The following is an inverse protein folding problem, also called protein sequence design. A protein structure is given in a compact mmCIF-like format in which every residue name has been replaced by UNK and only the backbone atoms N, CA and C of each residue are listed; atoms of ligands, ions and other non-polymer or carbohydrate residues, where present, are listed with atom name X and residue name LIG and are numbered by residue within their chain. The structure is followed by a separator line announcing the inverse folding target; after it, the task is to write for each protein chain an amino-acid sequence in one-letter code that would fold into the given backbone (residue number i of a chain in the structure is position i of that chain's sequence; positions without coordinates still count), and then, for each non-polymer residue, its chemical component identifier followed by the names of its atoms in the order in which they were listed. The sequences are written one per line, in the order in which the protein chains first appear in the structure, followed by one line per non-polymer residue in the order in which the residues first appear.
data_IF_653886052524
#
_entry.id   IF_653886052524
#
_cell.length_a   1.000
_cell.length_b   1.000
_cell.length_c   1.000
_cell.angle_alpha   90.00
_cell.angle_beta   90.00
_cell.angle_gamma   90.00
#
_symmetry.space_group_name_H-M   'P 1'
#
loop_
_entity.id
_entity.type
_entity.pdbx_description
1 polymer ?
#
# COMPACT_ATOMS: atom_id res chain seq x y z
N UNK A 1 -29.03 -20.34 1.27
CA UNK A 1 -27.33 -20.14 1.96
C UNK A 1 -26.86 -19.64 0.78
N UNK A 2 -26.95 -18.63 -0.11
CA UNK A 2 -26.18 -17.71 -0.41
C UNK A 2 -24.51 -17.62 -1.02
N UNK A 3 -24.02 -18.47 -1.87
CA UNK A 3 -22.98 -18.88 -1.54
C UNK A 3 -21.74 -17.49 -2.30
N UNK A 4 -21.11 -16.94 -0.89
CA UNK A 4 -20.48 -15.53 -2.01
C UNK A 4 -19.27 -15.85 -2.99
N UNK A 5 -19.57 -15.24 -4.14
CA UNK A 5 -18.46 -15.95 -4.68
C UNK A 5 -17.36 -15.33 -4.66
N UNK A 6 -16.40 -17.02 -4.32
CA UNK A 6 -15.03 -16.56 -3.70
C UNK A 6 -14.03 -16.28 -5.52
N UNK A 7 -13.59 -14.97 -5.04
CA UNK A 7 -12.88 -14.68 -6.44
C UNK A 7 -11.37 -16.02 -5.81
N UNK A 8 -11.29 -16.60 -6.68
CA UNK A 8 -10.45 -18.07 -6.70
C UNK A 8 -8.53 -17.56 -6.71
N UNK A 9 -8.66 -16.56 -7.23
CA UNK A 9 -6.77 -16.49 -7.69
C UNK A 9 -6.81 -16.04 -5.79
N UNK A 10 -7.09 -14.93 -5.61
CA UNK A 10 -6.54 -15.00 -3.94
C UNK A 10 -6.59 -16.36 -2.68
N UNK A 11 -7.32 -17.36 -3.41
CA UNK A 11 -7.40 -18.28 -2.43
C UNK A 11 -6.72 -19.08 -2.93
N UNK A 12 -6.04 -19.57 -4.35
CA UNK A 12 -4.66 -20.08 -4.70
C UNK A 12 -3.33 -19.50 -3.85
N UNK A 13 -3.57 -17.69 -3.81
CA UNK A 13 -2.60 -17.10 -3.57
C UNK A 13 -2.48 -17.72 -1.63
N UNK A 14 -3.85 -17.13 -1.23
CA UNK A 14 -3.23 -17.73 0.22
C UNK A 14 -2.42 -18.92 0.84
N UNK A 15 -2.78 -20.08 -0.31
CA UNK A 15 -2.11 -21.42 -0.11
C UNK A 15 -0.60 -21.36 -0.77
N UNK A 16 -0.18 -20.39 -1.26
CA UNK A 16 1.09 -20.78 -1.97
C UNK A 16 2.13 -21.06 -1.77
N UNK A 17 2.09 -20.53 -0.55
CA UNK A 17 3.58 -21.04 0.64
C UNK A 17 3.29 -22.42 0.80
N UNK A 18 2.49 -23.28 0.57
CA UNK A 18 2.51 -24.64 1.05
C UNK A 18 2.67 -25.71 0.14
N UNK A 19 2.78 -24.70 -1.52
CA UNK A 19 2.68 -25.38 -2.73
C UNK A 19 4.22 -25.85 -3.13
N UNK A 20 4.01 -27.24 -3.05
CA UNK A 20 5.16 -28.58 -3.88
C UNK A 20 5.43 -27.29 -5.17
N UNK A 21 7.11 -27.64 -5.72
CA UNK A 21 7.69 -27.03 -7.18
C UNK A 21 6.22 -27.64 -7.99
N UNK A 22 6.28 -28.44 -8.01
CA UNK A 22 4.25 -29.35 -9.13
C UNK A 22 3.37 -28.36 -8.80
N UNK A 23 2.94 -28.16 -7.78
CA UNK A 23 1.66 -27.64 -7.49
C UNK A 23 1.91 -26.04 -7.38
N UNK A 24 3.38 -25.73 -7.57
CA UNK A 24 3.39 -23.67 -7.91
C UNK A 24 2.92 -23.74 -9.22
N UNK A 25 3.77 -25.13 -10.15
CA UNK A 25 3.22 -24.53 -11.79
C UNK A 25 1.98 -24.57 -12.17
N UNK A 26 0.97 -25.41 -11.44
CA UNK A 26 -0.39 -25.12 -11.42
C UNK A 26 -0.78 -24.45 -10.80
N UNK A 27 -0.41 -23.34 -9.59
CA UNK A 27 -1.00 -22.35 -8.97
C UNK A 27 -0.47 -21.21 -10.02
N UNK A 28 0.58 -21.18 -10.56
CA UNK A 28 0.87 -19.92 -11.41
C UNK A 28 0.22 -19.86 -12.43
N UNK A 29 -0.29 -21.11 -13.06
CA UNK A 29 -0.89 -21.38 -14.24
C UNK A 29 -2.65 -20.63 -14.28
N UNK A 30 -3.16 -21.00 -13.16
CA UNK A 30 -4.36 -20.53 -13.07
C UNK A 30 -4.05 -18.95 -12.71
N UNK A 31 -3.24 -18.52 -11.79
CA UNK A 31 -3.44 -17.21 -11.10
C UNK A 31 -2.81 -16.05 -12.29
N UNK A 32 -2.44 -16.66 -13.84
CA UNK A 32 -1.81 -15.53 -14.42
C UNK A 32 -2.33 -16.01 -16.05
N UNK A 33 -3.24 -17.12 -15.94
CA UNK A 33 -4.04 -17.48 -16.95
C UNK A 33 -5.76 -16.18 -17.09
N UNK A 34 -5.52 -15.31 -18.18
CA UNK A 34 -6.72 -14.49 -19.12
C UNK A 34 -7.29 -14.61 -19.89
N UNK A 35 -7.03 -16.37 -20.42
CA UNK A 35 -7.79 -16.15 -21.77
C UNK A 35 -8.96 -17.49 -21.36
N UNK A 36 -9.51 -17.53 -22.37
CA UNK A 36 -10.86 -18.41 -21.60
C UNK A 36 -10.32 -20.33 -22.71
N UNK A 37 -10.42 -21.32 -22.39
CA UNK A 37 -9.64 -22.01 -22.91
C UNK A 37 -10.49 -23.06 -22.21
N UNK A 38 -10.06 -24.78 -23.32
CA UNK A 38 -10.31 -25.85 -22.16
C UNK A 38 -9.87 -25.92 -21.23
N UNK A 39 -10.79 -25.78 -19.85
CA UNK A 39 -10.33 -26.17 -18.89
C UNK A 39 -10.68 -27.29 -18.26
N UNK A 40 -10.16 -28.44 -19.45
CA UNK A 40 -10.56 -29.93 -19.04
C UNK A 40 -9.16 -30.78 -18.07
N UNK A 41 -9.40 -31.37 -17.61
CA UNK A 41 -8.39 -31.93 -16.78
C UNK A 41 -7.04 -32.94 -17.49
N UNK A 42 -7.83 -33.16 -18.67
CA UNK A 42 -6.43 -33.66 -19.82
C UNK A 42 -6.05 -32.93 -20.54
N UNK A 43 -6.63 -31.62 -20.97
CA UNK A 43 -5.77 -30.73 -21.29
C UNK A 43 -5.13 -29.90 -20.96
N UNK A 44 -5.67 -29.22 -19.72
CA UNK A 44 -4.41 -28.66 -18.59
C UNK A 44 -3.70 -29.48 -18.09
N UNK A 45 -3.86 -30.57 -17.87
CA UNK A 45 -2.50 -31.69 -17.68
C UNK A 45 -1.72 -31.99 -18.57
N UNK A 46 -1.85 -32.11 -19.81
CA UNK A 46 -1.14 -32.13 -21.21
C UNK A 46 -0.44 -31.04 -21.04
N UNK A 47 -0.86 -29.63 -20.91
CA UNK A 47 -0.38 -28.43 -21.34
C UNK A 47 0.52 -28.46 -20.24
N UNK A 48 0.35 -28.61 -18.97
CA UNK A 48 1.29 -28.13 -17.80
C UNK A 48 1.87 -29.66 -17.74
N UNK A 49 2.27 -30.52 -18.48
CA UNK A 49 2.87 -31.78 -18.28
C UNK A 49 2.55 -32.42 -16.73
N UNK A 50 1.64 -32.55 -16.52
CA UNK A 50 1.40 -32.90 -15.23
C UNK A 50 0.51 -34.17 -15.48
N UNK A 51 0.14 -34.80 -14.26
CA UNK A 51 -0.97 -35.88 -14.31
C UNK A 51 -2.17 -35.11 -13.56
N UNK A 52 -3.48 -35.41 -14.08
CA UNK A 52 -4.64 -35.36 -13.89
C UNK A 52 -5.08 -35.61 -12.18
N UNK A 53 -4.41 -36.60 -11.74
CA UNK A 53 -4.50 -36.67 -10.20
C UNK A 53 -3.64 -35.27 -9.71
N UNK A 54 -2.26 -35.08 -10.25
CA UNK A 54 -1.91 -34.22 -9.75
C UNK A 54 -2.70 -32.81 -9.94
N UNK A 55 -3.44 -32.62 -10.43
CA UNK A 55 -4.39 -31.24 -10.77
C UNK A 55 -5.85 -31.26 -9.33
N UNK A 56 -6.21 -32.81 -9.73
CA UNK A 56 -7.33 -32.92 -8.30
C UNK A 56 -6.56 -32.97 -6.72
N UNK A 57 -5.34 -33.49 -6.75
CA UNK A 57 -4.72 -33.16 -5.40
C UNK A 57 -3.95 -31.59 -5.40
N UNK A 58 -3.77 -30.83 -6.73
CA UNK A 58 -3.59 -29.35 -6.36
C UNK A 58 -4.89 -29.17 -5.89
N UNK A 59 -6.22 -28.83 -6.53
CA UNK A 59 -7.75 -28.90 -5.96
C UNK A 59 -8.13 -28.72 -4.56
N UNK A 60 -7.75 -30.05 -3.98
CA UNK A 60 -7.88 -30.52 -2.63
C UNK A 60 -7.10 -29.77 -1.37
N UNK A 61 -6.16 -29.54 -2.24
CA UNK A 61 -5.27 -28.80 -1.38
C UNK A 61 -6.02 -27.20 -1.36
N UNK A 62 -6.08 -26.63 -2.11
CA UNK A 62 -6.78 -25.60 -2.10
C UNK A 62 -8.52 -25.37 -1.13
N UNK A 63 -8.81 -26.49 -0.99
CA UNK A 63 -10.18 -26.46 -0.18
C UNK A 63 -11.10 -26.91 -1.22
N UNK A 64 -10.81 -27.67 -2.58
CA UNK A 64 -12.07 -28.37 -3.04
C UNK A 64 -12.25 -29.93 -2.98
N UNK A 65 -13.85 -30.20 -3.34
CA UNK A 65 -13.31 -31.98 -3.29
C UNK A 65 -12.68 -32.67 -4.45
N UNK A 66 -12.07 -31.73 -5.50
CA UNK A 66 -11.12 -32.28 -6.65
C UNK A 66 -11.35 -31.01 -7.73
N UNK A 67 -10.63 -31.46 -8.71
CA UNK A 67 -10.74 -30.50 -10.03
C UNK A 67 -11.88 -29.61 -10.52
N UNK A 68 -13.08 -30.93 -10.67
CA UNK A 68 -14.13 -30.30 -11.34
C UNK A 68 -14.96 -29.60 -10.54
N UNK A 69 -14.87 -29.84 -8.88
CA UNK A 69 -15.52 -28.43 -8.16
C UNK A 69 -14.19 -27.24 -8.55
N UNK A 70 -13.56 -27.14 -8.38
CA UNK A 70 -12.44 -26.47 -8.69
C UNK A 70 -11.81 -25.59 -10.19
N UNK A 71 -12.41 -25.98 -11.41
CA UNK A 71 -12.81 -25.54 -12.90
C UNK A 71 -14.27 -25.07 -12.56
N UNK A 72 -15.16 -25.52 -11.77
CA UNK A 72 -16.34 -24.65 -11.95
C UNK A 72 -16.32 -23.04 -10.92
N UNK A 73 -15.79 -23.41 -10.01
CA UNK A 73 -15.50 -21.81 -9.54
C UNK A 73 -14.55 -21.31 -10.22
N UNK A 74 -13.52 -21.25 -10.58
CA UNK A 74 -12.29 -20.56 -11.59
C UNK A 74 -13.12 -20.34 -12.73
N UNK A 75 -13.97 -20.88 -13.52
CA UNK A 75 -14.74 -20.74 -14.73
C UNK A 75 -15.41 -19.54 -14.31
N UNK A 76 -15.90 -19.38 -12.95
CA UNK A 76 -17.65 -18.39 -12.60
C UNK A 76 -16.58 -17.17 -12.40
N UNK A 77 -14.95 -17.28 -11.64
CA UNK A 77 -14.74 -15.83 -11.50
C UNK A 77 -13.92 -15.00 -12.75
N UNK A 78 -13.83 -16.35 -14.11
CA UNK A 78 -13.52 -15.40 -15.21
C UNK A 78 -14.73 -14.61 -16.27
N UNK A 79 -15.43 -15.37 -15.42
CA UNK A 79 -17.21 -14.26 -16.19
C UNK A 79 -16.67 -12.69 -15.61
N UNK A 80 -16.93 -11.77 -16.87
CA UNK A 80 -17.17 -10.74 -16.23
C UNK A 80 -18.79 -10.41 -15.49
N UNK A 81 -18.54 -9.33 -14.05
CA UNK A 81 -19.92 -9.98 -13.45
C UNK A 81 -21.14 -9.19 -14.32
N UNK A 82 -21.35 -10.58 -14.44
CA UNK A 82 -23.25 -9.85 -14.55
C UNK A 82 -23.68 -9.74 -13.40
N UNK A 83 -23.98 -8.30 -12.79
CA UNK A 83 -24.87 -7.77 -11.75
C UNK A 83 -24.47 -8.51 -10.86
N UNK A 84 -23.55 -8.82 -9.82
CA UNK A 84 -24.07 -9.25 -8.31
C UNK A 84 -24.13 -7.81 -7.47
N UNK A 85 -24.84 -7.74 -6.49
CA UNK A 85 -25.00 -6.36 -5.99
C UNK A 85 -24.33 -6.85 -4.80
N UNK A 86 -22.86 -7.22 -4.89
CA UNK A 86 -21.90 -6.21 -3.87
C UNK A 86 -22.48 -5.24 -3.70
N UNK A 87 -22.75 -4.83 -2.25
CA UNK A 87 -23.88 -3.53 -2.20
C UNK A 87 -23.21 -2.55 -2.49
N UNK A 88 -24.10 -1.48 -3.45
CA UNK A 88 -23.15 -0.30 -3.94
C UNK A 88 -22.35 0.40 -3.30
N UNK A 89 -22.25 0.37 -2.00
CA UNK A 89 -21.43 0.80 -0.98
C UNK A 89 -20.11 0.29 -1.19
N UNK A 90 -19.71 -0.95 -1.11
CA UNK A 90 -18.45 -1.68 -0.71
C UNK A 90 -17.73 -1.62 -2.36
N UNK A 91 -18.58 -1.20 -3.25
CA UNK A 91 -18.10 -1.06 -4.67
C UNK A 91 -17.50 0.64 -5.10
N UNK A 92 -18.02 1.32 -3.98
CA UNK A 92 -18.11 2.69 -4.17
C UNK A 92 -17.32 3.29 -3.65
N UNK A 93 -17.03 2.69 -1.60
CA UNK A 93 -15.58 2.60 -1.42
C UNK A 93 -14.94 2.32 -2.21
N UNK A 94 -14.21 0.74 -2.63
CA UNK A 94 -13.65 0.32 -3.45
C UNK A 94 -12.81 1.11 -4.29
N UNK A 95 -13.72 2.04 -5.28
CA UNK A 95 -13.65 2.72 -6.13
C UNK A 95 -12.81 3.92 -5.95
N UNK A 96 -13.39 4.71 -4.44
CA UNK A 96 -12.93 5.93 -4.54
C UNK A 96 -11.57 5.74 -3.42
N UNK A 97 -11.29 4.73 -2.79
CA UNK A 97 -9.96 4.09 -2.75
C UNK A 97 -9.04 4.22 -3.68
N UNK A 98 -9.38 3.21 -5.35
CA UNK A 98 -8.52 3.11 -6.12
C UNK A 98 -8.35 4.71 -7.13
N UNK A 99 -9.41 5.52 -7.02
CA UNK A 99 -8.97 7.04 -7.38
C UNK A 99 -8.12 7.68 -7.03
N UNK A 100 -8.39 7.56 -5.18
CA UNK A 100 -7.31 8.76 -4.44
C UNK A 100 -5.76 8.14 -4.97
N UNK A 101 -5.47 6.65 -4.63
CA UNK A 101 -4.16 6.24 -5.35
C UNK A 101 -3.85 6.52 -6.60
N UNK A 102 -4.74 6.86 -8.08
CA UNK A 102 -4.35 6.94 -9.01
C UNK A 102 -4.37 8.54 -9.27
N UNK A 103 -4.95 9.91 -8.05
CA UNK A 103 -4.61 10.92 -7.90
C UNK A 103 -3.58 10.88 -7.60
N UNK A 104 -3.38 10.49 -6.25
CA UNK A 104 -2.17 10.88 -5.20
C UNK A 104 -0.28 9.81 -6.39
N UNK A 105 -0.83 9.11 -6.80
CA UNK A 105 0.22 8.44 -7.90
C UNK A 105 0.91 9.82 -9.25
N UNK A 106 -0.43 9.98 -10.00
CA UNK A 106 -0.10 11.10 -11.06
C UNK A 106 0.55 12.47 -10.06
N UNK A 107 0.19 12.90 -8.96
CA UNK A 107 0.59 14.53 -8.07
C UNK A 107 2.09 13.91 -8.36
N UNK A 108 2.74 12.72 -8.00
CA UNK A 108 4.25 12.40 -7.38
C UNK A 108 5.11 13.11 -8.94
N UNK A 109 6.12 13.88 -8.29
CA UNK A 109 7.24 14.09 -9.54
C UNK A 109 8.37 13.02 -8.71
N UNK A 110 9.29 12.86 -9.56
CA UNK A 110 10.17 11.47 -9.36
C UNK A 110 11.33 11.97 -8.79
N UNK A 111 11.60 13.33 -9.72
CA UNK A 111 12.70 13.89 -9.27
C UNK A 111 12.56 14.52 -7.32
N UNK A 112 11.50 14.80 -7.28
CA UNK A 112 10.71 15.54 -6.19
C UNK A 112 11.26 14.40 -4.71
N UNK A 113 10.91 13.26 -4.99
CA UNK A 113 10.75 12.00 -4.36
C UNK A 113 12.47 11.62 -4.47
N UNK A 114 13.12 11.83 -5.40
CA UNK A 114 14.66 11.68 -5.41
C UNK A 114 15.44 12.30 -4.08
N UNK A 115 14.98 14.01 -4.62
CA UNK A 115 15.63 14.71 -3.33
C UNK A 115 15.18 14.18 -1.61
N UNK A 116 13.54 14.51 -1.35
CA UNK A 116 13.13 14.41 -0.52
C UNK A 116 13.93 12.77 0.09
N UNK A 117 14.35 11.76 -0.84
CA UNK A 117 15.02 10.14 -0.56
C UNK A 117 16.17 10.56 0.09
N UNK A 118 16.74 11.79 -0.82
CA UNK A 118 18.10 12.31 -0.39
C UNK A 118 18.39 13.02 1.26
N UNK A 119 17.23 13.52 1.19
CA UNK A 119 17.76 14.36 2.51
C UNK A 119 17.04 13.18 3.77
N UNK A 120 16.63 12.34 3.39
CA UNK A 120 16.20 11.23 4.16
C UNK A 120 17.28 10.57 4.96
N UNK A 121 18.23 9.99 3.92
CA UNK A 121 19.08 9.53 4.09
C UNK A 121 20.11 10.00 4.36
N UNK A 122 20.71 11.66 3.67
CA UNK A 122 22.01 12.23 4.72
C UNK A 122 21.59 12.84 5.61
N UNK A 123 20.45 12.72 6.53
CA UNK A 123 20.33 14.03 7.71
C UNK A 123 20.51 12.27 9.43
N UNK A 124 21.05 13.22 10.18
CA UNK A 124 21.47 11.86 11.10
C UNK A 124 20.18 11.63 11.76
N UNK A 125 19.10 12.83 12.01
CA UNK A 125 18.56 12.56 12.67
C UNK A 125 16.83 13.63 12.28
N UNK A 126 15.72 12.33 12.42
CA UNK A 126 14.47 12.73 11.28
C UNK A 126 13.59 12.60 12.36
N UNK A 127 12.53 13.82 12.40
CA UNK A 127 11.32 13.99 13.00
C UNK A 127 10.44 13.68 12.04
N UNK A 128 9.27 13.21 12.40
CA UNK A 128 8.02 12.82 11.83
C UNK A 128 6.91 13.23 12.65
N UNK A 129 6.35 14.46 12.42
CA UNK A 129 5.44 15.15 13.20
C UNK A 129 3.56 15.01 12.39
N UNK A 130 3.20 14.60 13.33
CA UNK A 130 1.58 13.98 12.99
C UNK A 130 0.63 14.01 13.81
N UNK A 131 -0.60 14.26 13.96
CA UNK A 131 -1.56 14.24 15.13
C UNK A 131 -2.65 13.20 14.48
N UNK A 132 -3.24 12.71 15.60
CA UNK A 132 -4.44 11.95 15.10
C UNK A 132 -3.94 11.03 14.20
N UNK A 133 -5.15 10.83 12.82
CA UNK A 133 -4.44 9.59 11.91
C UNK A 133 -3.50 9.74 11.45
N UNK A 134 -3.21 11.07 11.02
CA UNK A 134 -1.36 11.58 10.61
C UNK A 134 -0.46 11.29 11.94
N UNK A 135 -0.93 10.87 13.14
CA UNK A 135 0.24 10.47 13.76
C UNK A 135 -0.08 9.16 13.99
N UNK A 136 -0.63 8.13 13.72
CA UNK A 136 -0.44 6.78 13.50
C UNK A 136 0.60 6.38 11.86
N UNK A 137 0.16 7.55 10.53
CA UNK A 137 0.96 7.06 9.58
C UNK A 137 2.46 7.84 9.74
N UNK A 138 2.82 8.42 10.99
CA UNK A 138 3.83 9.08 11.47
C UNK A 138 4.89 8.09 11.54
N UNK A 139 3.52 7.67 13.07
CA UNK A 139 4.43 6.49 14.02
C UNK A 139 4.72 4.76 12.87
N UNK A 140 3.92 4.71 11.50
CA UNK A 140 4.46 3.70 10.56
C UNK A 140 5.64 4.06 9.94
N UNK A 141 6.04 5.34 9.18
CA UNK A 141 6.44 6.06 8.79
C UNK A 141 8.23 5.20 9.61
N UNK A 142 7.94 5.63 11.06
CA UNK A 142 9.07 5.33 12.21
C UNK A 142 9.50 4.05 11.89
N UNK A 143 8.85 3.14 12.08
CA UNK A 143 8.66 1.62 11.68
C UNK A 143 8.96 0.86 10.72
N UNK A 144 8.81 1.41 9.80
CA UNK A 144 9.17 0.90 8.64
C UNK A 144 11.08 1.45 7.89
N UNK A 145 10.86 3.20 8.38
CA UNK A 145 12.00 3.28 7.91
C UNK A 145 13.53 2.81 9.17
N UNK A 146 12.67 2.79 10.52
CA UNK A 146 14.28 2.12 11.33
C UNK A 146 14.64 0.86 11.37
N UNK A 147 13.54 0.13 10.28
CA UNK A 147 13.97 -1.47 10.15
C UNK A 147 15.35 -1.40 8.90
N UNK A 148 15.26 -0.01 8.16
CA UNK A 148 16.43 0.09 6.95
C UNK A 148 17.18 0.97 7.84
N UNK A 149 17.21 0.95 9.20
CA UNK A 149 18.53 1.91 9.51
C UNK A 149 18.71 3.27 9.67
N UNK A 150 17.53 3.99 9.58
CA UNK A 150 17.12 5.16 9.56
C UNK A 150 17.16 5.87 11.07
N UNK A 151 17.60 6.61 11.82
CA UNK A 151 17.29 7.37 13.19
C UNK A 151 16.20 8.43 12.96
N UNK A 152 15.17 7.85 13.07
CA UNK A 152 13.57 8.56 12.93
C UNK A 152 12.88 8.12 14.15
N UNK A 153 12.02 9.63 14.19
CA UNK A 153 11.34 9.35 15.47
C UNK A 153 9.57 10.10 15.36
N UNK A 154 9.37 8.87 15.14
CA UNK A 154 7.19 9.73 15.29
C UNK A 154 7.08 10.65 16.80
N UNK A 155 6.47 11.90 16.44
CA UNK A 155 5.87 13.11 17.52
C UNK A 155 4.46 13.19 17.04
N UNK A 156 3.53 12.83 17.80
CA UNK A 156 2.43 12.98 17.87
C UNK A 156 1.71 13.65 18.59
N UNK A 157 2.57 14.18 20.10
CA UNK A 157 1.95 15.32 20.33
C UNK A 157 2.76 16.47 20.18
N UNK A 158 1.66 17.51 20.25
CA UNK A 158 2.02 18.76 20.19
C UNK A 158 2.86 19.75 21.42
N UNK A 159 2.59 19.51 22.22
CA UNK A 159 3.75 19.91 23.83
C UNK A 159 5.15 19.21 23.31
N UNK A 160 5.71 18.00 22.54
CA UNK A 160 7.00 17.85 22.65
C UNK A 160 6.99 18.01 21.19
N UNK A 161 6.19 18.39 20.38
CA UNK A 161 6.74 19.05 18.98
C UNK A 161 7.35 20.52 19.14
N UNK A 162 6.58 20.81 20.40
CA UNK A 162 6.92 22.43 21.00
C UNK A 162 8.40 22.68 21.53
N UNK A 163 8.66 21.25 22.32
CA UNK A 163 9.77 21.09 22.99
C UNK A 163 11.27 20.34 22.17
N UNK A 164 10.64 19.84 21.18
CA UNK A 164 11.98 19.61 20.19
C UNK A 164 12.50 20.70 19.21
N UNK A 165 11.64 21.74 19.77
CA UNK A 165 12.43 23.14 18.64
C UNK A 165 13.94 23.87 19.11
N UNK A 166 13.75 23.20 20.81
CA UNK A 166 14.92 23.94 21.08
C UNK A 166 16.09 22.98 20.56
N UNK A 167 15.93 21.24 20.19
CA UNK A 167 17.23 19.93 19.95
C UNK A 167 17.28 20.47 18.34
N UNK A 168 16.41 21.09 17.69
CA UNK A 168 16.49 20.78 16.00
C UNK A 168 17.60 21.86 15.83
N UNK A 169 18.52 21.91 14.85
CA UNK A 169 19.01 21.82 14.20
C UNK A 169 19.49 21.85 12.44
N UNK A 170 20.64 21.79 11.73
CA UNK A 170 20.71 22.16 10.73
C UNK A 170 21.47 20.31 10.17
N UNK A 171 21.03 19.56 11.22
CA UNK A 171 21.58 17.84 11.34
C UNK A 171 20.35 17.43 11.77
N UNK A 172 19.05 17.61 11.53
CA UNK A 172 17.52 17.70 11.98
C UNK A 172 16.67 17.73 10.63
N UNK A 173 16.47 16.33 9.96
CA UNK A 173 14.78 16.37 9.24
C UNK A 173 14.20 16.40 10.19
N UNK A 174 12.78 17.60 9.47
CA UNK A 174 10.99 17.36 9.79
C UNK A 174 10.14 17.46 9.34
N UNK A 175 9.40 16.01 8.58
CA UNK A 175 8.80 15.70 8.17
C UNK A 175 7.59 16.37 8.93
N UNK A 176 6.32 16.95 8.25
CA UNK A 176 5.19 17.26 9.38
C UNK A 176 4.01 16.37 8.11
N UNK A 177 3.02 16.05 8.29
CA UNK A 177 2.18 15.11 8.31
C UNK A 177 0.86 15.69 8.54
N UNK A 178 0.34 16.82 7.50
CA UNK A 178 -1.15 17.51 7.71
C UNK A 178 -1.35 17.00 6.45
N UNK A 179 -2.97 16.61 6.44
CA UNK A 179 -4.25 16.65 5.37
C UNK A 179 -4.56 17.93 4.89
N UNK A 180 -5.00 18.51 6.00
CA UNK A 180 -5.48 19.98 5.89
C UNK A 180 -4.15 21.06 5.39
N UNK A 181 -3.15 20.53 6.04
CA UNK A 181 -2.38 21.56 5.54
C UNK A 181 -2.23 23.16 6.67
N UNK A 182 -3.27 23.07 7.58
CA UNK A 182 -3.73 23.94 8.24
C UNK A 182 -3.95 23.40 10.08
N UNK A 183 -3.05 22.33 10.30
CA UNK A 183 -3.01 21.87 11.48
C UNK A 183 -2.28 22.98 12.48
N UNK A 184 -2.91 24.16 13.23
CA UNK A 184 -2.00 25.22 13.53
C UNK A 184 -0.86 24.52 14.63
N UNK A 185 -0.87 23.40 15.35
CA UNK A 185 0.55 22.94 16.01
C UNK A 185 1.18 22.32 15.23
N UNK A 186 1.25 21.98 14.20
CA UNK A 186 1.86 21.07 13.23
C UNK A 186 2.51 22.35 12.92
N UNK A 187 2.11 23.49 11.86
CA UNK A 187 2.38 24.44 11.43
C UNK A 187 3.52 25.01 11.72
N UNK A 188 2.81 25.65 13.30
CA UNK A 188 3.81 26.40 14.21
C UNK A 188 5.16 25.49 14.54
N UNK A 189 5.29 24.36 14.77
CA UNK A 189 6.05 23.40 15.08
C UNK A 189 7.26 23.73 13.98
N UNK A 190 6.59 23.61 12.34
CA UNK A 190 7.24 23.52 11.61
C UNK A 190 8.02 24.23 11.35
N UNK A 191 7.29 25.14 11.24
CA UNK A 191 8.01 27.03 11.42
C UNK A 191 9.39 27.01 12.26
N UNK A 192 8.88 26.52 13.07
CA UNK A 192 9.76 27.51 14.29
C UNK A 192 10.89 26.05 14.15
N UNK A 193 10.90 24.75 13.64
CA UNK A 193 11.63 23.85 12.99
C UNK A 193 12.84 24.69 11.83
N UNK A 194 12.14 25.12 10.85
CA UNK A 194 12.62 25.69 9.99
C UNK A 194 13.61 27.09 10.50
N UNK A 195 12.79 28.01 11.87
CA UNK A 195 13.48 28.68 12.26
C UNK A 195 14.57 28.53 12.91
N UNK A 196 15.31 26.75 13.48
CA UNK A 196 16.78 26.94 14.46
C UNK A 196 17.12 26.26 12.65
N UNK A 197 16.79 25.81 11.68
CA UNK A 197 17.95 25.82 10.75
C UNK A 197 17.45 24.40 10.34
N UNK A 198 16.72 23.36 10.99
CA UNK A 198 15.66 22.19 10.10
C UNK A 198 15.98 21.97 9.01
N UNK A 199 16.15 21.51 8.27
CA UNK A 199 15.64 20.56 7.04
C UNK A 199 14.03 20.51 7.14
N UNK A 200 13.22 21.01 6.39
CA UNK A 200 11.96 20.68 6.38
C UNK A 200 10.51 20.54 5.17
N UNK A 201 10.16 19.26 5.14
CA UNK A 201 8.93 18.95 4.46
C UNK A 201 7.70 18.89 4.94
N UNK A 202 6.11 19.07 4.17
CA UNK A 202 5.16 18.99 4.62
C UNK A 202 4.57 17.90 3.61
N UNK A 203 3.91 16.75 4.12
CA UNK A 203 2.80 16.29 3.56
C UNK A 203 1.36 16.95 3.72
N UNK A 204 1.08 17.46 2.40
CA UNK A 204 -0.71 17.63 2.81
C UNK A 204 -1.12 17.05 1.37
N UNK A 205 -2.30 16.81 1.56
CA UNK A 205 -4.04 17.47 0.22
C UNK A 205 -3.88 18.43 -0.35
N UNK A 206 -3.42 19.41 0.57
CA UNK A 206 -3.35 21.09 0.20
C UNK A 206 -2.66 21.67 -0.55
N UNK A 207 -2.48 22.53 -1.98
CA UNK A 207 -1.42 23.29 -2.73
C UNK A 207 -1.99 24.91 -2.31
N UNK A 208 -0.07 25.38 -1.47
CA UNK A 208 -0.59 26.51 -0.91
C UNK A 208 0.83 27.24 -1.35
N UNK A 209 1.12 28.16 -2.07
CA UNK A 209 2.26 29.19 -2.41
C UNK A 209 3.04 29.31 -0.90
N UNK A 210 2.23 29.66 0.26
CA UNK A 210 2.74 30.20 1.77
C UNK A 210 3.73 28.77 2.30
N UNK A 211 3.68 27.54 1.81
CA UNK A 211 4.27 26.67 2.40
C UNK A 211 5.58 26.73 2.05
N UNK A 212 6.34 27.56 0.83
CA UNK A 212 7.53 27.81 0.69
C UNK A 212 8.29 28.71 1.50
N UNK A 213 7.63 29.46 2.35
CA UNK A 213 7.82 30.24 3.52
C UNK A 213 8.96 29.55 4.41
N UNK A 214 8.52 28.00 4.59
CA UNK A 214 9.07 27.31 6.10
C UNK A 214 9.12 26.00 5.27
N UNK A 215 8.74 25.54 4.20
CA UNK A 215 9.10 24.11 3.53
C UNK A 215 9.80 24.11 2.49
N UNK A 216 11.07 23.37 2.55
CA UNK A 216 12.15 22.99 1.52
C UNK A 216 11.74 22.02 0.67
N UNK A 217 10.65 21.14 0.94
CA UNK A 217 10.04 20.49 0.09
C UNK A 217 8.60 20.40 0.74
N UNK A 218 7.32 20.44 -0.57
CA UNK A 218 6.00 20.11 0.20
C UNK A 218 5.66 19.15 -1.03
N UNK A 219 5.04 17.75 -0.61
CA UNK A 219 4.74 16.77 -1.21
C UNK A 219 3.65 16.97 -0.56
N UNK A 220 2.49 16.89 -2.36
CA UNK A 220 0.96 16.71 -2.55
C UNK A 220 0.69 15.29 -2.72
N UNK A 221 -0.56 15.18 -2.15
CA UNK A 221 -1.40 13.86 -2.10
C UNK A 221 -2.63 13.95 -2.24
N UNK A 222 -3.04 13.16 -2.91
CA UNK A 222 -4.82 13.61 -3.04
C UNK A 222 -5.34 12.73 -1.85
#
# INVERSE_FOLDING_TARGET
MTSARHNIIPLIESYYHTFTPLERTIGDFFIHNTEEQDFSSRTIASQLFVSEASLSRFAQKCGFHGYREFICEYKQSLKPDEEETVSDFDIQEFNTYQELLNKSSALLDNSQITRIVNLLVSMPRVYVYGRGSSGLVAQEMQLRFMRIGLNIEAVTDSHVMKMNSVILGKDCLVIAISVSGETAEIISSLRAAKKQGACTILMTARQDKGYQEFCDETLIFA
#
